data_IF_687072261542
#
_entry.id   IF_687072261542
#
_cell.length_a   1.000
_cell.length_b   1.000
_cell.length_c   1.000
_cell.angle_alpha   90.00
_cell.angle_beta   90.00
_cell.angle_gamma   90.00
#
_symmetry.space_group_name_H-M   'P 1'
#
loop_
_entity.id
_entity.type
_entity.pdbx_description
1 polymer ?
#
# COMPACT_ATOMS: atom_id res chain seq x y z
N UNK A 1 -8.41 2.35 15.02
CA UNK A 1 -7.74 3.45 15.46
C UNK A 1 -6.87 2.99 14.22
N UNK A 2 -6.71 4.23 13.39
CA UNK A 2 -5.70 3.49 12.41
C UNK A 2 -3.83 4.43 12.65
N UNK A 3 -2.86 4.39 12.98
CA UNK A 3 -1.85 4.60 13.16
C UNK A 3 -0.39 4.13 12.42
N UNK A 4 0.43 5.00 11.53
CA UNK A 4 1.26 4.13 11.05
C UNK A 4 2.58 5.31 10.69
N UNK A 5 3.44 4.96 11.18
CA UNK A 5 5.03 5.67 10.95
C UNK A 5 5.78 4.93 9.69
N UNK A 6 6.48 6.08 9.31
CA UNK A 6 7.55 5.34 8.35
C UNK A 6 8.74 6.96 8.44
N UNK A 7 9.92 6.33 9.32
CA UNK A 7 11.09 7.29 9.01
C UNK A 7 12.73 6.82 8.14
N UNK A 8 12.70 7.59 7.49
CA UNK A 8 14.09 7.71 6.80
C UNK A 8 15.01 8.26 7.94
N UNK A 9 16.30 7.24 7.98
CA UNK A 9 17.45 7.48 8.37
C UNK A 9 18.47 7.43 7.34
N UNK A 10 20.44 7.83 7.97
CA UNK A 10 20.66 7.88 7.41
C UNK A 10 21.53 6.12 6.82
N UNK A 11 21.01 5.15 8.03
CA UNK A 11 20.92 3.95 7.48
C UNK A 11 19.95 2.83 7.00
N UNK A 12 19.07 3.08 6.99
CA UNK A 12 18.30 3.22 6.27
C UNK A 12 16.17 4.11 6.74
N UNK A 13 15.39 2.76 6.41
CA UNK A 13 13.86 2.93 6.46
C UNK A 13 13.66 2.37 7.94
N UNK A 14 12.87 2.91 8.81
CA UNK A 14 11.90 1.97 10.01
C UNK A 14 10.32 2.18 9.51
N UNK A 15 9.52 1.33 9.62
CA UNK A 15 8.14 0.91 9.40
C UNK A 15 7.67 0.44 10.59
N UNK A 16 6.35 1.00 11.12
CA UNK A 16 5.62 0.42 12.41
C UNK A 16 4.39 0.93 11.58
N UNK A 17 3.21 0.05 12.21
CA UNK A 17 1.99 0.39 11.99
C UNK A 17 1.13 -0.97 12.85
N UNK A 18 0.01 0.03 13.77
CA UNK A 18 -1.10 -0.81 14.25
C UNK A 18 -2.11 -1.55 13.37
N UNK A 19 -2.59 -2.56 14.19
CA UNK A 19 -3.73 -4.00 13.66
C UNK A 19 -5.19 -3.34 13.78
N UNK A 20 -5.34 -2.42 14.33
CA UNK A 20 -7.06 -2.12 15.06
C UNK A 20 -7.42 -1.38 13.70
N UNK A 21 -8.58 -1.86 13.31
CA UNK A 21 -9.67 -1.10 12.27
C UNK A 21 -10.67 -1.50 12.60
N UNK A 22 -11.60 0.00 11.74
CA UNK A 22 -13.32 0.07 11.70
C UNK A 22 -13.62 -1.02 10.39
N UNK A 23 -13.97 -2.04 10.37
CA UNK A 23 -14.50 -2.19 9.34
C UNK A 23 -16.18 -2.34 9.11
N UNK A 24 -16.48 -1.75 10.18
CA UNK A 24 -18.28 -1.28 9.75
C UNK A 24 -18.72 -1.07 10.96
N UNK A 25 -20.04 -0.78 11.02
CA UNK A 25 -20.32 -0.23 12.18
C UNK A 25 -20.78 -1.72 13.64
N UNK A 26 -20.00 -1.64 14.87
CA UNK A 26 -19.49 -2.74 15.35
C UNK A 26 -18.77 -3.53 15.32
N UNK A 27 -17.82 -3.30 13.97
CA UNK A 27 -17.14 -4.57 13.53
C UNK A 27 -15.76 -3.93 13.73
N UNK A 28 -15.37 -4.15 14.97
CA UNK A 28 -13.97 -3.41 15.30
C UNK A 28 -12.85 -4.96 15.16
N UNK A 29 -12.21 -5.14 14.18
CA UNK A 29 -11.04 -6.10 13.78
C UNK A 29 -9.18 -6.00 13.48
N UNK A 30 -8.80 -7.04 13.47
CA UNK A 30 -7.18 -7.40 13.31
C UNK A 30 -6.95 -6.93 12.18
N UNK A 31 -6.79 -6.07 10.94
CA UNK A 31 -6.53 -6.18 9.64
C UNK A 31 -4.55 -5.90 9.54
N UNK A 32 -3.93 -6.48 9.23
CA UNK A 32 -2.16 -5.12 8.47
C UNK A 32 -3.06 -4.37 7.89
N UNK A 33 -1.84 -2.99 8.26
CA UNK A 33 -1.23 -2.33 7.60
C UNK A 33 -0.49 -1.55 7.00
N UNK A 34 0.72 -3.08 7.11
CA UNK A 34 1.94 -3.00 6.26
C UNK A 34 1.53 -3.98 4.93
N UNK A 35 2.39 -3.82 4.24
CA UNK A 35 2.35 -4.74 2.69
C UNK A 35 3.58 -4.56 2.29
N UNK A 36 4.56 -5.33 2.48
CA UNK A 36 5.32 -5.17 1.25
C UNK A 36 5.47 -5.98 0.05
N UNK A 37 6.45 -5.62 -0.97
CA UNK A 37 6.83 -5.53 -2.11
C UNK A 37 7.82 -5.78 -2.55
N UNK A 38 8.45 -7.31 -2.65
CA UNK A 38 9.85 -7.96 -2.62
C UNK A 38 10.10 -7.89 -4.12
N UNK A 39 10.99 -7.78 -4.67
CA UNK A 39 12.09 -8.28 -5.75
C UNK A 39 13.75 -8.57 -5.02
N UNK A 40 13.84 -9.82 -4.86
CA UNK A 40 15.19 -9.99 -4.05
C UNK A 40 16.02 -9.25 -4.75
N UNK A 41 17.25 -8.66 -4.50
CA UNK A 41 18.58 -8.00 -4.82
C UNK A 41 18.34 -7.40 -5.84
N UNK A 42 16.96 -6.84 -6.01
CA UNK A 42 16.79 -5.41 -7.09
C UNK A 42 15.89 -4.00 -6.01
N UNK A 43 14.79 -4.86 -5.62
CA UNK A 43 13.88 -3.53 -5.19
C UNK A 43 13.21 -3.78 -4.00
N UNK A 44 12.66 -3.23 -3.19
CA UNK A 44 11.75 -3.13 -1.91
C UNK A 44 10.86 -2.54 -1.65
N UNK A 45 9.47 -2.02 -1.55
CA UNK A 45 8.41 -1.14 -1.47
C UNK A 45 7.90 -1.53 -0.24
N UNK A 46 7.20 -0.64 1.23
CA UNK A 46 6.55 -1.09 2.19
C UNK A 46 5.49 0.06 1.98
N UNK A 47 4.44 -0.71 1.93
CA UNK A 47 3.22 0.51 1.71
C UNK A 47 2.51 0.18 3.23
N UNK A 48 2.01 1.61 3.47
CA UNK A 48 0.99 1.81 4.53
C UNK A 48 0.12 1.92 4.81
N UNK A 49 -0.97 1.58 5.03
CA UNK A 49 -2.53 2.17 4.54
C UNK A 49 -3.04 2.65 5.97
N UNK A 50 -3.74 3.74 5.95
CA UNK A 50 -5.09 4.44 6.57
C UNK A 50 -6.19 4.54 5.86
N UNK A 51 -7.40 4.57 6.67
CA UNK A 51 -8.06 5.35 6.17
C UNK A 51 -9.18 4.56 5.48
N UNK A 52 -10.25 4.10 5.21
CA UNK A 52 -11.49 3.15 4.59
C UNK A 52 -11.20 2.20 4.20
N UNK A 53 -11.28 1.12 4.76
CA UNK A 53 -11.07 -0.30 4.82
C UNK A 53 -11.15 -1.06 3.29
N UNK A 54 -12.23 -0.59 3.09
CA UNK A 54 -12.51 -1.84 1.68
C UNK A 54 -11.71 -0.90 0.39
N UNK A 55 -11.47 0.69 0.88
CA UNK A 55 -10.89 0.89 -0.31
C UNK A 55 -9.21 0.95 0.00
N UNK A 56 -8.65 0.64 0.81
CA UNK A 56 -7.08 0.62 1.07
C UNK A 56 -7.27 -1.17 0.57
N UNK A 57 -8.12 -1.88 1.05
CA UNK A 57 -7.82 -3.59 0.62
C UNK A 57 -8.00 -3.50 -1.12
N UNK A 58 -8.49 -2.77 -1.77
CA UNK A 58 -8.94 -2.63 -3.07
C UNK A 58 -7.63 -2.28 -4.01
N UNK A 59 -7.15 -0.80 -3.23
CA UNK A 59 -5.63 -0.27 -3.79
C UNK A 59 -4.42 -1.68 -3.28
N UNK A 60 -4.52 -2.34 -2.75
CA UNK A 60 -3.69 -3.45 -2.11
C UNK A 60 -3.71 -4.57 -3.22
N UNK A 61 -4.80 -5.05 -3.41
CA UNK A 61 -5.26 -5.90 -4.15
C UNK A 61 -4.87 -5.77 -5.92
N UNK A 62 -5.67 -4.31 -6.01
CA UNK A 62 -5.07 -3.75 -7.47
C UNK A 62 -3.36 -3.93 -7.69
N UNK A 63 -2.70 -3.35 -6.84
CA UNK A 63 -1.09 -3.00 -6.77
C UNK A 63 -0.44 -4.92 -7.25
N UNK A 64 -1.20 -5.25 -5.95
CA UNK A 64 -0.48 -6.87 -6.15
C UNK A 64 -1.17 -7.35 -7.69
N UNK A 65 -2.00 -7.39 -8.07
CA UNK A 65 -2.58 -8.24 -9.33
C UNK A 65 -1.52 -7.43 -10.62
N UNK A 66 -1.46 -6.15 -10.51
CA UNK A 66 -1.04 -5.70 -11.83
C UNK A 66 0.63 -6.03 -11.85
N UNK A 67 1.54 -6.22 -10.38
CA UNK A 67 2.57 -6.86 -10.63
C UNK A 67 2.19 -8.28 -10.70
N UNK A 68 1.54 -9.20 -10.48
CA UNK A 68 1.61 -10.87 -10.97
C UNK A 68 1.37 -10.97 -12.15
N UNK A 69 0.31 -10.18 -12.74
CA UNK A 69 -0.48 -10.16 -14.00
C UNK A 69 0.76 -9.41 -14.90
N UNK A 70 2.27 -9.12 -14.84
CA UNK A 70 3.23 -8.71 -15.45
C UNK A 70 2.28 -6.99 -16.29
N UNK A 71 1.48 -6.43 -15.66
CA UNK A 71 0.93 -5.15 -16.35
C UNK A 71 1.93 -4.60 -16.99
N UNK A 72 2.53 -3.36 -17.96
CA UNK A 72 3.50 -2.74 -17.94
C UNK A 72 3.95 -1.59 -17.00
N UNK A 73 2.91 -1.11 -16.40
CA UNK A 73 3.34 -0.45 -15.60
C UNK A 73 2.67 -0.88 -14.01
N UNK A 74 4.13 -1.44 -12.88
CA UNK A 74 3.33 -2.07 -11.76
C UNK A 74 5.13 -1.72 -10.87
N UNK A 75 4.86 -1.82 -9.49
CA UNK A 75 5.51 -1.70 -8.77
C UNK A 75 7.29 -2.08 -8.76
N UNK A 76 7.08 -3.41 -9.79
CA UNK A 76 8.15 -4.27 -10.13
C UNK A 76 8.78 -3.59 -11.45
N UNK A 77 8.22 -2.75 -12.00
CA UNK A 77 8.88 -2.15 -13.37
C UNK A 77 8.97 -0.90 -13.30
N UNK A 78 8.68 0.16 -12.38
CA UNK A 78 8.55 1.64 -12.38
C UNK A 78 10.36 1.30 -12.12
N UNK A 79 10.80 2.44 -12.87
CA UNK A 79 12.25 3.24 -12.59
C UNK A 79 12.39 4.18 -11.29
N UNK A 80 11.85 5.03 -11.01
CA UNK A 80 12.25 5.66 -9.08
C UNK A 80 11.05 5.38 -8.49
N UNK A 81 11.50 6.13 -7.40
CA UNK A 81 10.14 5.97 -6.09
C UNK A 81 9.78 6.76 -6.66
N UNK A 82 9.69 8.13 -7.33
CA UNK A 82 8.73 8.75 -7.57
C UNK A 82 7.69 8.35 -8.91
N UNK A 83 7.83 7.72 -9.44
CA UNK A 83 7.16 6.71 -10.33
C UNK A 83 6.58 5.75 -9.52
N UNK A 84 7.12 4.96 -8.60
CA UNK A 84 6.21 4.59 -7.87
C UNK A 84 4.91 5.23 -7.10
N UNK A 85 5.42 5.88 -6.51
CA UNK A 85 4.36 7.34 -5.87
C UNK A 85 3.41 7.54 -6.91
N UNK A 86 3.66 7.97 -8.10
CA UNK A 86 2.73 8.53 -8.87
C UNK A 86 1.51 7.47 -9.62
N UNK A 87 2.15 5.74 -9.66
CA UNK A 87 1.60 4.98 -10.22
C UNK A 87 0.54 4.72 -8.71
N UNK A 88 1.13 4.11 -7.63
CA UNK A 88 0.49 4.08 -6.24
C UNK A 88 -0.79 5.12 -5.85
N UNK A 89 -0.58 6.14 -6.39
CA UNK A 89 -1.69 7.71 -6.12
C UNK A 89 -2.56 6.98 -7.46
N UNK A 90 -2.30 7.31 -8.68
CA UNK A 90 -3.01 7.00 -9.85
C UNK A 90 -4.12 5.63 -9.02
N UNK A 91 -3.43 4.57 -8.75
CA UNK A 91 -4.53 3.41 -8.60
C UNK A 91 -5.21 3.55 -7.56
N UNK A 92 -4.69 4.40 -6.26
CA UNK A 92 -5.50 5.05 -4.86
C UNK A 92 -6.82 6.06 -5.39
N UNK A 93 -6.52 7.01 -6.26
CA UNK A 93 -7.57 7.79 -6.44
C UNK A 93 -8.71 7.45 -7.73
N UNK A 94 -8.31 6.40 -8.46
CA UNK A 94 -9.13 5.56 -9.41
C UNK A 94 -10.26 4.61 -8.12
N UNK A 95 -9.37 4.09 -7.54
CA UNK A 95 -10.15 3.12 -6.41
C UNK A 95 -11.47 3.45 -5.70
N UNK A 96 -10.94 5.03 -5.16
CA UNK A 96 -11.88 5.78 -4.81
C UNK A 96 -12.78 6.87 -5.78
N UNK A 97 -12.53 6.79 -6.95
CA UNK A 97 -13.75 7.12 -7.81
C UNK A 97 -15.11 6.30 -7.85
N UNK A 98 -14.26 4.84 -8.22
CA UNK A 98 -15.34 3.78 -8.05
C UNK A 98 -15.93 3.56 -6.93
N UNK A 99 -15.51 3.54 -5.72
CA UNK A 99 -16.09 3.74 -4.48
C UNK A 99 -16.85 5.07 -4.18
N UNK A 100 -16.94 5.80 -4.61
CA UNK A 100 -17.66 7.48 -3.75
C UNK A 100 -19.00 6.86 -4.34
#
# INVERSE_FOLDING_TARGET
>A
MTYCVAIKTDDGLIFASDSLTNAGIDHVSTYSKMHSFVQPGERMFVLLAAGNLATTQAVVKRLRDDCRLGSPICLNTVYSISDAVDYVGTVSTEVQRIQA
#
